data_IF_235076476589
#
_entry.id   IF_235076476589
#
_cell.length_a   1.000
_cell.length_b   1.000
_cell.length_c   1.000
_cell.angle_alpha   90.00
_cell.angle_beta   90.00
_cell.angle_gamma   90.00
#
_symmetry.space_group_name_H-M   'P 1'
#
loop_
_entity.id
_entity.type
_entity.pdbx_description
1 polymer ?
#
# COMPACT_ATOMS: atom_id res chain seq x y z
N UNK A 1 -4.73 -45.92 36.83
CA UNK A 1 -5.19 -45.40 36.00
C UNK A 1 -5.90 -44.31 36.44
N UNK A 2 -5.35 -43.39 37.45
CA UNK A 2 -5.68 -42.17 37.51
C UNK A 2 -4.45 -40.83 36.80
N UNK A 3 -3.15 -41.46 36.32
CA UNK A 3 -2.15 -40.41 36.17
C UNK A 3 -2.32 -40.22 34.13
N UNK A 4 -2.70 -41.09 33.89
CA UNK A 4 -3.02 -40.85 32.09
C UNK A 4 -4.31 -39.59 31.57
N UNK A 5 -5.11 -40.18 32.59
CA UNK A 5 -6.04 -38.63 32.29
C UNK A 5 -5.63 -37.88 33.04
N UNK A 6 -4.47 -37.34 33.64
CA UNK A 6 -4.75 -36.16 34.11
C UNK A 6 -3.54 -35.39 33.29
N UNK A 7 -2.52 -36.24 32.51
CA UNK A 7 -1.47 -36.10 31.63
C UNK A 7 -2.13 -35.32 30.20
N UNK A 8 -3.59 -36.00 29.73
CA UNK A 8 -4.24 -35.98 28.31
C UNK A 8 -4.83 -34.67 28.81
N UNK A 9 -5.34 -34.44 29.82
CA UNK A 9 -5.85 -33.15 30.41
C UNK A 9 -4.56 -31.59 30.57
N UNK A 10 -3.90 -32.25 30.65
CA UNK A 10 -3.01 -31.04 30.78
C UNK A 10 -2.06 -30.89 29.93
N UNK A 11 -1.82 -31.79 28.80
CA UNK A 11 -1.67 -31.34 27.31
C UNK A 11 -2.69 -30.92 26.66
N UNK A 12 -3.85 -31.24 26.43
CA UNK A 12 -5.14 -30.88 25.71
C UNK A 12 -5.05 -28.73 26.52
N UNK A 13 -4.82 -28.37 27.46
CA UNK A 13 -4.96 -27.25 28.02
C UNK A 13 -3.50 -26.31 27.54
N UNK A 14 -2.80 -27.14 27.38
CA UNK A 14 -1.56 -26.39 26.96
C UNK A 14 -1.74 -26.41 25.15
N UNK A 15 -2.14 -27.08 24.09
CA UNK A 15 -2.40 -27.26 22.96
C UNK A 15 -4.06 -26.13 22.85
N UNK A 16 -5.09 -25.86 23.61
CA UNK A 16 -5.51 -24.68 23.69
C UNK A 16 -5.16 -23.39 24.03
N UNK A 17 -4.11 -23.42 25.12
CA UNK A 17 -3.40 -21.93 25.48
C UNK A 17 -2.32 -21.66 24.27
N UNK A 18 -1.92 -22.64 23.79
CA UNK A 18 -0.91 -22.20 22.61
C UNK A 18 -1.46 -22.22 20.90
N UNK A 19 -3.60 -22.42 20.92
CA UNK A 19 -3.76 -22.16 19.61
C UNK A 19 -4.55 -20.85 20.03
N UNK A 20 -4.94 -20.20 21.10
CA UNK A 20 -5.06 -19.33 21.69
C UNK A 20 -3.97 -17.71 21.38
N UNK A 21 -3.05 -18.26 22.16
CA UNK A 21 -2.07 -16.86 21.91
C UNK A 21 -1.78 -16.46 20.55
N UNK A 22 -1.62 -17.99 19.42
CA UNK A 22 -0.78 -18.10 18.25
C UNK A 22 -2.16 -18.01 17.20
N UNK A 23 -3.19 -17.17 17.69
CA UNK A 23 -4.41 -16.96 16.67
C UNK A 23 -4.06 -15.22 15.83
N UNK A 24 -3.38 -15.09 14.94
CA UNK A 24 -2.80 -14.06 14.47
C UNK A 24 -4.51 -13.38 13.70
N UNK A 25 -4.77 -12.61 14.29
CA UNK A 25 -6.14 -11.39 14.57
C UNK A 25 -5.71 -10.37 13.20
N UNK A 26 -6.36 -10.09 12.11
CA UNK A 26 -6.28 -9.39 11.35
C UNK A 26 -6.97 -8.16 11.67
N UNK A 27 -5.88 -6.69 12.17
CA UNK A 27 -6.14 -5.69 12.73
C UNK A 27 -6.64 -4.54 11.49
N UNK A 28 -6.21 -4.68 10.47
CA UNK A 28 -6.67 -3.55 9.16
C UNK A 28 -6.63 -4.10 8.05
N UNK A 29 -7.45 -4.30 7.15
CA UNK A 29 -6.90 -4.34 5.74
C UNK A 29 -7.86 -3.77 4.69
N UNK A 30 -6.93 -3.09 3.68
CA UNK A 30 -7.46 -2.61 2.36
C UNK A 30 -6.49 -2.58 0.87
N UNK A 31 -6.45 -2.37 -0.08
CA UNK A 31 -6.00 -2.68 -1.30
C UNK A 31 -4.76 -2.38 -1.23
N UNK A 32 -3.97 -1.57 -0.43
CA UNK A 32 -2.29 -1.94 -0.56
C UNK A 32 -1.88 -3.16 0.53
N UNK A 33 -2.61 -3.68 1.34
CA UNK A 33 -2.03 -4.45 2.13
C UNK A 33 -3.31 -5.33 3.14
N UNK A 34 -2.49 -5.87 4.39
CA UNK A 34 -3.41 -6.56 5.41
C UNK A 34 -2.59 -6.52 6.69
N UNK A 35 -3.05 -6.05 7.71
CA UNK A 35 -1.64 -5.43 8.83
C UNK A 35 -2.34 -6.43 9.89
N UNK A 36 -1.63 -7.56 10.38
CA UNK A 36 -1.94 -8.26 11.32
C UNK A 36 -1.08 -8.04 12.61
N UNK A 37 -1.21 -8.97 13.79
CA UNK A 37 -0.73 -8.70 15.14
C UNK A 37 0.63 -9.07 15.13
N UNK A 38 1.16 -9.94 13.77
CA UNK A 38 2.64 -10.66 13.84
C UNK A 38 3.17 -10.01 12.41
N UNK A 39 2.34 -9.79 11.07
CA UNK A 39 3.25 -9.82 10.21
C UNK A 39 2.25 -8.41 9.37
N UNK A 40 2.95 -7.85 8.36
CA UNK A 40 1.82 -7.18 7.50
C UNK A 40 2.64 -7.74 6.18
N UNK A 41 1.28 -7.95 5.57
CA UNK A 41 1.15 -8.12 4.33
C UNK A 41 0.75 -7.54 3.37
N UNK A 42 1.75 -6.96 2.07
CA UNK A 42 1.73 -6.16 1.05
C UNK A 42 1.99 -6.56 0.06
N UNK A 43 1.46 -5.29 -1.26
CA UNK A 43 1.68 -5.37 -2.74
C UNK A 43 3.13 -4.34 -3.31
N UNK A 44 4.16 -5.10 -2.78
CA UNK A 44 5.56 -4.44 -3.61
C UNK A 44 5.27 -4.01 -4.84
N UNK A 45 6.17 -2.96 -5.25
CA UNK A 45 5.88 -2.51 -6.25
C UNK A 45 4.82 -2.28 -7.28
N UNK A 46 3.59 -1.75 -6.70
CA UNK A 46 2.13 -1.56 -7.25
C UNK A 46 2.19 -0.38 -8.08
N UNK A 47 1.76 -0.67 -8.94
CA UNK A 47 1.64 0.58 -9.82
C UNK A 47 0.07 0.54 -10.07
N UNK A 48 -0.36 1.53 -10.94
CA UNK A 48 -1.50 2.01 -10.68
C UNK A 48 -1.85 1.02 -12.46
N UNK A 49 -1.30 0.58 -12.87
CA UNK A 49 -1.49 -0.44 -14.19
C UNK A 49 -0.82 -1.76 -13.49
N UNK A 50 -0.77 -1.70 -12.19
CA UNK A 50 0.16 -3.17 -12.08
C UNK A 50 0.57 -3.65 -10.44
N UNK A 51 -0.69 -4.79 -10.42
CA UNK A 51 -0.89 -4.96 -9.10
C UNK A 51 -0.05 -5.52 -7.76
N UNK A 52 1.64 -5.45 -8.86
CA UNK A 52 2.60 -6.16 -7.91
C UNK A 52 2.66 -7.15 -7.61
N UNK A 53 4.21 -7.57 -6.57
CA UNK A 53 4.16 -8.80 -6.05
C UNK A 53 3.58 -8.82 -4.79
N UNK A 54 3.41 -9.46 -3.91
CA UNK A 54 2.47 -10.01 -2.33
C UNK A 54 3.89 -10.23 -1.81
N UNK A 55 4.14 -9.87 -0.85
CA UNK A 55 5.29 -9.53 0.05
C UNK A 55 5.05 -9.47 1.50
N UNK A 56 5.30 -10.46 2.34
CA UNK A 56 5.12 -10.97 3.68
C UNK A 56 6.11 -10.23 4.82
N UNK A 57 5.69 -9.39 5.02
CA UNK A 57 7.01 -8.94 5.95
C UNK A 57 6.37 -8.74 7.77
N UNK A 58 7.55 -9.62 8.41
CA UNK A 58 7.15 -9.38 10.12
C UNK A 58 7.08 -8.13 10.46
N UNK A 59 5.76 -7.51 11.48
CA UNK A 59 6.27 -6.09 12.14
C UNK A 59 7.38 -5.89 12.44
N UNK A 60 7.96 -6.78 13.40
CA UNK A 60 9.44 -6.46 14.22
C UNK A 60 10.41 -5.68 13.66
N UNK A 61 10.53 -6.13 11.77
CA UNK A 61 11.00 -5.93 10.57
C UNK A 61 10.83 -4.62 10.23
N UNK A 62 9.95 -4.01 10.33
CA UNK A 62 9.24 -2.97 9.92
C UNK A 62 9.94 -1.76 10.37
N UNK A 63 10.89 -0.67 10.26
CA UNK A 63 11.56 0.47 10.85
C UNK A 63 10.55 1.61 10.44
N UNK A 64 10.07 1.80 9.38
CA UNK A 64 9.52 3.69 9.52
C UNK A 64 7.83 2.84 7.88
N UNK A 65 7.40 4.01 8.14
CA UNK A 65 6.54 3.66 7.26
C UNK A 65 6.67 5.29 6.80
N UNK A 66 6.49 5.60 5.63
CA UNK A 66 6.16 6.69 5.01
C UNK A 66 5.28 7.05 3.70
N UNK A 67 4.68 8.12 4.02
CA UNK A 67 3.58 8.31 2.96
C UNK A 67 4.04 9.57 2.16
N UNK A 68 4.03 9.63 0.88
CA UNK A 68 4.30 10.70 0.11
C UNK A 68 3.29 10.95 -0.97
N UNK A 69 3.40 12.26 -1.49
CA UNK A 69 3.03 12.62 -3.18
C UNK A 69 3.63 12.96 -3.92
N UNK A 70 3.97 11.77 -4.96
CA UNK A 70 4.81 12.17 -5.94
C UNK A 70 3.81 13.08 -7.28
N UNK A 71 4.22 14.25 -7.29
CA UNK A 71 3.70 14.99 -8.41
C UNK A 71 4.54 15.38 -9.97
N UNK A 72 4.55 14.62 -10.75
CA UNK A 72 5.34 15.05 -11.96
C UNK A 72 5.03 16.64 -12.27
N UNK A 73 5.24 17.46 -11.65
CA UNK A 73 4.85 18.85 -12.18
C UNK A 73 5.21 19.28 -13.61
N UNK A 74 6.51 19.11 -13.82
CA UNK A 74 7.06 19.66 -14.70
C UNK A 74 6.76 18.88 -16.75
N UNK A 75 6.53 17.52 -16.19
CA UNK A 75 5.78 16.82 -17.22
C UNK A 75 4.30 16.90 -17.49
N UNK A 76 3.55 17.25 -16.41
CA UNK A 76 2.05 17.72 -16.76
C UNK A 76 2.20 19.09 -17.37
N UNK A 77 3.24 20.02 -17.07
CA UNK A 77 2.96 21.38 -17.54
C UNK A 77 3.23 20.99 -18.74
N UNK A 78 4.04 20.61 -19.18
CA UNK A 78 4.62 20.10 -20.56
C UNK A 78 3.86 19.77 -21.42
N UNK A 79 2.58 18.26 -20.82
CA UNK A 79 1.59 18.17 -21.90
C UNK A 79 0.44 18.68 -21.84
N UNK A 80 -0.17 19.67 -20.78
CA UNK A 80 -0.89 20.86 -20.97
C UNK A 80 -0.57 21.81 -21.85
N UNK A 81 0.39 22.70 -22.10
CA UNK A 81 1.29 22.78 -23.05
C UNK A 81 0.76 22.95 -24.21
N UNK A 82 1.38 21.66 -24.48
CA UNK A 82 1.26 20.47 -25.78
C UNK A 82 -0.20 20.83 -26.04
N UNK A 83 -1.36 20.16 -25.49
CA UNK A 83 -2.41 19.92 -25.40
C UNK A 83 -3.27 21.07 -25.89
N UNK A 84 -3.08 22.16 -25.51
CA UNK A 84 -3.35 23.73 -25.92
C UNK A 84 -2.97 24.36 -27.46
N UNK A 85 -1.59 23.96 -27.58
CA UNK A 85 -1.04 23.90 -29.11
C UNK A 85 -2.06 23.25 -30.07
N UNK A 86 -2.50 22.01 -29.34
CA UNK A 86 -3.28 21.29 -30.25
C UNK A 86 -4.59 21.78 -30.53
N UNK A 87 -4.93 21.68 -29.36
CA UNK A 87 -6.59 22.22 -29.62
C UNK A 87 -6.64 23.18 -30.31
N UNK A 88 -5.67 24.30 -30.22
CA UNK A 88 -5.45 25.88 -31.33
C UNK A 88 -5.54 25.44 -32.76
N UNK A 89 -4.87 24.11 -33.20
CA UNK A 89 -4.66 24.09 -34.51
C UNK A 89 -6.27 24.24 -35.62
N UNK A 90 -7.58 24.35 -34.85
CA UNK A 90 -8.42 24.40 -35.44
C UNK A 90 -9.04 22.89 -36.45
N UNK A 91 -8.12 21.93 -36.23
CA UNK A 91 -8.03 20.51 -37.12
C UNK A 91 -8.80 20.03 -36.23
N UNK A 92 -10.07 18.71 -36.39
CA UNK A 92 -11.01 18.28 -35.69
C UNK A 92 -9.90 16.99 -35.31
N UNK A 93 -9.04 16.47 -35.81
CA UNK A 93 -7.85 15.07 -35.39
C UNK A 93 -6.85 15.60 -34.17
N UNK A 94 -6.43 16.89 -34.62
CA UNK A 94 -5.29 17.60 -33.63
C UNK A 94 -6.32 18.13 -32.22
N UNK A 95 -7.60 18.06 -32.72
CA UNK A 95 -8.40 18.82 -31.17
C UNK A 95 -8.48 17.60 -30.38
N UNK A 96 -9.06 16.49 -30.61
CA UNK A 96 -8.72 14.74 -29.89
C UNK A 96 -7.32 14.21 -29.19
N UNK A 97 -6.24 14.81 -29.93
CA UNK A 97 -5.02 14.61 -29.54
C UNK A 97 -4.82 15.57 -28.29
N UNK A 98 -5.00 16.88 -28.90
CA UNK A 98 -4.75 17.98 -27.95
C UNK A 98 -5.84 17.46 -26.51
N UNK A 99 -6.44 17.23 -26.61
CA UNK A 99 -8.02 17.01 -25.15
C UNK A 99 -6.97 16.01 -24.54
N UNK A 100 -6.52 14.66 -25.55
CA UNK A 100 -5.44 13.85 -24.61
C UNK A 100 -4.70 14.05 -23.98
N UNK A 101 -3.98 14.59 -24.55
CA UNK A 101 -2.52 15.59 -23.57
C UNK A 101 -3.21 16.66 -22.55
N UNK A 102 -4.29 17.08 -22.64
CA UNK A 102 -4.41 17.72 -21.68
C UNK A 102 -4.85 17.17 -20.62
N UNK A 103 -6.01 16.08 -20.45
CA UNK A 103 -6.37 15.05 -19.52
C UNK A 103 -5.26 14.13 -18.98
N UNK A 104 -3.88 13.86 -19.86
CA UNK A 104 -2.76 12.92 -19.58
C UNK A 104 -2.03 14.45 -18.68
N UNK A 105 -1.72 15.70 -18.55
CA UNK A 105 -1.20 16.57 -17.89
C UNK A 105 -2.02 16.86 -16.94
N UNK A 106 -3.03 16.95 -16.55
CA UNK A 106 -3.82 17.42 -15.52
C UNK A 106 -3.95 16.18 -14.43
N UNK A 107 -3.70 14.69 -15.02
CA UNK A 107 -3.33 13.41 -14.37
C UNK A 107 -2.01 13.63 -13.78
N UNK A 108 -1.08 13.90 -14.16
CA UNK A 108 0.47 14.11 -13.63
C UNK A 108 0.37 15.25 -12.84
N UNK A 109 -0.08 16.27 -12.84
CA UNK A 109 -0.39 16.94 -12.15
C UNK A 109 -0.82 16.68 -10.33
N UNK A 110 -2.00 16.22 -10.89
CA UNK A 110 -2.53 15.38 -9.58
C UNK A 110 -1.37 14.79 -9.05
N UNK A 111 -0.91 13.84 -9.29
CA UNK A 111 0.32 13.01 -8.64
C UNK A 111 -0.37 11.78 -7.41
N UNK A 112 0.31 10.61 -7.77
CA UNK A 112 0.32 9.33 -7.57
C UNK A 112 0.37 9.40 -5.76
N UNK A 113 -0.54 8.86 -4.96
CA UNK A 113 -0.53 8.28 -3.78
C UNK A 113 1.27 7.14 -3.33
N UNK A 114 2.37 8.03 -2.97
CA UNK A 114 2.83 6.76 -2.58
C UNK A 114 3.31 6.34 -0.80
N UNK A 115 3.17 4.84 -1.00
CA UNK A 115 3.71 4.53 0.28
C UNK A 115 4.91 3.61 0.30
N UNK A 116 5.91 4.05 1.08
CA UNK A 116 7.05 3.41 1.09
C UNK A 116 7.20 2.90 2.34
N UNK A 117 7.50 1.57 2.59
CA UNK A 117 7.79 0.24 3.73
C UNK A 117 9.38 0.52 3.48
N UNK A 118 9.92 0.65 4.77
CA UNK A 118 11.29 0.69 5.06
C UNK A 118 11.33 -0.49 5.83
N UNK A 119 11.94 -1.69 5.70
CA UNK A 119 12.32 -2.57 6.11
C UNK A 119 13.98 -2.51 6.67
N UNK A 120 14.27 -3.33 7.83
CA UNK A 120 15.29 -3.46 8.25
C UNK A 120 16.61 -4.13 7.27
N UNK A 121 16.05 -4.57 6.09
CA UNK A 121 17.34 -5.10 5.21
C UNK A 121 17.30 -4.32 4.34
N UNK A 122 17.02 -2.54 4.39
CA UNK A 122 16.84 -1.55 3.18
C UNK A 122 16.31 -1.52 1.96
N UNK A 123 15.17 -2.41 1.72
CA UNK A 123 14.26 -2.58 0.89
C UNK A 123 13.25 -1.50 0.93
N UNK A 124 13.20 -0.56 0.44
CA UNK A 124 12.18 0.75 0.07
C UNK A 124 11.39 0.33 -1.05
N UNK A 125 10.11 -0.30 0.14
CA UNK A 125 8.83 -0.50 -0.90
C UNK A 125 7.94 -0.12 -1.40
N UNK A 126 7.94 0.59 -2.50
CA UNK A 126 7.31 1.39 -2.76
C UNK A 126 5.95 0.46 -3.44
N UNK A 127 4.70 1.79 -3.13
CA UNK A 127 2.91 1.24 -3.41
C UNK A 127 2.51 2.44 -3.87
N UNK A 128 2.22 2.61 -5.27
CA UNK A 128 1.60 3.21 -5.92
C UNK A 128 0.12 3.21 -6.09
N UNK A 129 -0.50 4.06 -5.03
CA UNK A 129 -1.91 4.57 -5.31
C UNK A 129 -2.33 5.68 -6.11
N UNK A 130 -3.82 5.66 -6.67
CA UNK A 130 -4.46 6.19 -7.52
C UNK A 130 -4.30 7.47 -6.44
N UNK A 131 -4.77 8.89 -7.78
CA UNK A 131 -4.63 10.12 -6.85
C UNK A 131 -5.65 10.53 -6.05
N UNK A 132 -6.92 9.63 -6.18
CA UNK A 132 -8.40 10.15 -5.31
C UNK A 132 -8.40 9.20 -4.37
N UNK A 133 -7.48 8.12 -4.13
CA UNK A 133 -7.36 7.31 -2.34
C UNK A 133 -7.31 7.77 -1.54
N UNK A 134 -8.04 7.40 -0.29
CA UNK A 134 -7.64 7.48 1.23
C UNK A 134 -7.03 6.58 1.53
N UNK A 135 -7.14 5.46 1.40
CA UNK A 135 -6.78 3.70 1.81
C UNK A 135 -5.06 4.15 1.83
N UNK A 136 -3.99 4.65 0.99
CA UNK A 136 -3.21 4.91 1.25
C UNK A 136 -2.67 5.84 2.85
N UNK A 137 -3.19 6.79 3.10
CA UNK A 137 -3.51 7.38 4.52
C UNK A 137 -3.73 6.43 5.23
N UNK A 138 -4.94 5.89 5.75
CA UNK A 138 -5.69 5.24 6.42
C UNK A 138 -4.08 3.38 6.28
N UNK A 139 -3.95 3.22 5.66
CA UNK A 139 -3.00 2.09 5.79
C UNK A 139 -1.69 2.43 6.61
N UNK A 140 -1.08 3.82 6.69
CA UNK A 140 0.06 4.26 6.62
C UNK A 140 -0.40 4.15 8.59
N UNK A 141 -1.14 4.97 8.56
CA UNK A 141 -1.98 5.33 10.43
C UNK A 141 -2.31 4.16 11.01
N UNK A 142 -2.64 3.00 10.36
CA UNK A 142 -2.90 1.78 11.29
C UNK A 142 -1.50 1.19 11.25
N UNK A 143 -0.49 1.03 10.54
CA UNK A 143 0.43 0.45 10.40
C UNK A 143 1.78 1.42 11.82
N UNK A 144 1.57 2.94 11.43
CA UNK A 144 2.24 3.47 12.62
C UNK A 144 1.71 3.13 13.73
N UNK A 145 0.39 2.91 14.11
CA UNK A 145 -0.47 3.06 15.35
C UNK A 145 -0.23 1.18 15.97
N UNK A 146 0.35 0.17 15.05
CA UNK A 146 0.80 -1.02 15.38
C UNK A 146 1.90 -0.95 15.99
N UNK A 147 3.17 0.31 15.03
CA UNK A 147 4.73 0.18 15.48
C UNK A 147 5.22 0.54 16.96
N UNK A 148 3.91 2.00 17.19
CA UNK A 148 4.22 2.97 18.01
C UNK A 148 3.62 2.88 19.49
N UNK A 149 2.38 1.47 19.44
CA UNK A 149 1.90 1.72 20.49
C UNK A 149 2.02 0.94 21.48
N UNK A 150 3.58 0.73 22.03
CA UNK A 150 4.30 0.21 23.06
C UNK A 150 4.07 1.47 23.84
#
# INVERSE_FOLDING_TARGET
MKTIDKLSFEYKDLERKTMTENSEQTIFSNSYGTITTKRVTYFRKKGWFSGGSREDVPLKQVVSVRYDTKRHIFVGLFFLFLGLVFVSSGNGVAILIGIVFILWGILNLWGGQLVDVVTTGGTNNLMVGLPWDKEAEEFVRALRGQLFSE
#
